data_IF_658492585075
#
_entry.id   IF_658492585075
#
_cell.length_a   1.000
_cell.length_b   1.000
_cell.length_c   1.000
_cell.angle_alpha   90.00
_cell.angle_beta   90.00
_cell.angle_gamma   90.00
#
_symmetry.space_group_name_H-M   'P 1'
#
loop_
_entity.id
_entity.type
_entity.pdbx_description
1 polymer ?
#
# COMPACT_ATOMS: atom_id res chain seq x y z
N UNK A 1 -28.32 20.38 -22.00
CA UNK A 1 -27.02 20.85 -21.05
C UNK A 1 -25.48 19.49 -20.75
N UNK A 2 -25.04 19.58 -21.23
CA UNK A 2 -23.99 18.63 -21.14
C UNK A 2 -23.09 18.43 -19.71
N UNK A 3 -23.37 17.40 -19.52
CA UNK A 3 -22.46 16.40 -18.01
C UNK A 3 -21.00 16.98 -18.60
N UNK A 4 -20.56 17.96 -17.90
CA UNK A 4 -19.12 18.26 -18.43
C UNK A 4 -18.10 16.98 -17.92
N UNK A 5 -17.58 16.72 -19.09
CA UNK A 5 -16.49 15.47 -19.07
C UNK A 5 -15.54 15.58 -17.52
N UNK A 6 -15.57 15.01 -16.59
CA UNK A 6 -14.55 14.63 -15.77
C UNK A 6 -13.15 15.34 -15.21
N UNK A 7 -13.28 16.60 -14.47
CA UNK A 7 -11.69 17.43 -14.37
C UNK A 7 -11.46 16.02 -13.58
N UNK A 8 -10.34 15.58 -13.77
CA UNK A 8 -9.64 14.94 -13.47
C UNK A 8 -9.75 15.61 -11.48
N UNK A 9 -9.64 15.45 -10.52
CA UNK A 9 -10.20 15.61 -9.66
C UNK A 9 -8.30 15.67 -8.84
N UNK A 10 -7.97 16.82 -9.25
CA UNK A 10 -6.85 17.15 -8.75
C UNK A 10 -6.86 17.53 -6.73
N UNK A 11 -5.74 16.49 -6.27
CA UNK A 11 -5.99 16.51 -4.90
C UNK A 11 -6.10 15.02 -4.07
N UNK A 12 -6.17 15.17 -3.15
CA UNK A 12 -5.83 14.07 -1.82
C UNK A 12 -6.86 12.74 -2.27
N UNK A 13 -6.14 11.39 -2.97
CA UNK A 13 -6.75 10.49 -3.03
C UNK A 13 -7.15 9.47 -2.05
N UNK A 14 -6.54 9.48 -1.40
CA UNK A 14 -6.09 8.14 -0.18
C UNK A 14 -4.91 8.07 0.05
N UNK A 15 -4.80 6.84 0.87
CA UNK A 15 -3.48 6.21 1.35
C UNK A 15 -3.28 5.12 0.47
N UNK A 16 -1.50 4.89 0.19
CA UNK A 16 -1.17 3.57 0.02
C UNK A 16 -0.51 2.81 0.94
N UNK A 17 -0.36 1.77 0.87
CA UNK A 17 0.98 1.18 1.66
C UNK A 17 2.08 0.38 0.53
N UNK A 18 3.00 0.88 1.08
CA UNK A 18 4.92 0.48 0.55
C UNK A 18 5.07 -0.63 1.59
N UNK A 19 4.89 -1.78 1.26
CA UNK A 19 5.20 -2.70 1.98
C UNK A 19 6.56 -3.05 1.69
N UNK A 20 7.69 -3.23 0.60
CA UNK A 20 9.03 -2.71 0.27
C UNK A 20 9.33 -1.99 -0.23
N UNK A 21 9.81 -1.00 0.27
CA UNK A 21 10.36 0.63 -0.15
C UNK A 21 11.52 0.20 -1.35
N UNK A 22 12.55 -0.29 -0.90
CA UNK A 22 13.78 -0.85 -2.42
C UNK A 22 13.28 -1.70 -3.28
N UNK A 23 11.90 -2.33 -3.03
CA UNK A 23 11.55 -2.65 -4.66
C UNK A 23 10.35 -1.89 -4.98
N UNK A 24 10.19 -0.66 -4.76
CA UNK A 24 8.93 -0.40 -4.88
C UNK A 24 7.52 -0.92 -4.87
N UNK A 25 7.44 -2.17 -3.88
CA UNK A 25 6.34 -2.48 -3.71
C UNK A 25 5.20 -2.57 -2.97
N UNK A 26 4.03 -2.39 -3.49
CA UNK A 26 2.98 -1.81 -2.62
C UNK A 26 1.64 -2.68 -2.61
N UNK A 27 0.81 -2.95 -1.68
CA UNK A 27 0.02 -3.51 -1.39
C UNK A 27 -0.84 -3.33 -2.40
N UNK A 28 -1.74 -4.51 -3.15
CA UNK A 28 -2.75 -4.64 -3.89
C UNK A 28 -4.18 -5.33 -3.34
N UNK A 29 -4.98 -5.33 -4.22
CA UNK A 29 -6.39 -5.91 -3.95
C UNK A 29 -7.10 -6.34 -5.15
N UNK A 30 -7.26 -7.30 -5.37
CA UNK A 30 -8.22 -7.57 -6.90
C UNK A 30 -9.19 -8.89 -5.85
N UNK A 31 -10.42 -7.95 -6.25
CA UNK A 31 -11.53 -8.71 -5.79
C UNK A 31 -11.67 -9.04 -7.58
N UNK A 32 -11.71 -9.90 -7.67
CA UNK A 32 -12.04 -10.92 -8.93
C UNK A 32 -13.48 -11.20 -8.94
N UNK A 33 -14.16 -10.38 -9.71
CA UNK A 33 -15.65 -9.95 -9.59
C UNK A 33 -16.73 -11.13 -8.76
N UNK A 34 -17.56 -10.88 -7.33
CA UNK A 34 -18.56 -11.36 -7.60
C UNK A 34 -18.98 -12.92 -6.60
N UNK A 35 -18.11 -13.62 -6.83
CA UNK A 35 -18.08 -14.68 -6.52
C UNK A 35 -17.15 -15.94 -5.23
N UNK A 36 -15.93 -14.51 -4.71
CA UNK A 36 -15.83 -15.39 -3.57
C UNK A 36 -13.73 -16.04 -3.71
N UNK A 37 -12.81 -14.89 -3.36
CA UNK A 37 -11.91 -15.07 -3.07
C UNK A 37 -10.99 -13.30 -2.53
N UNK A 38 -10.82 -13.36 -1.88
CA UNK A 38 -10.31 -11.66 -1.40
C UNK A 38 -8.85 -11.86 -1.66
N UNK A 39 -8.25 -11.97 -3.08
CA UNK A 39 -7.51 -12.01 -3.24
C UNK A 39 -5.80 -11.10 -2.65
N UNK A 40 -5.50 -10.99 -1.55
CA UNK A 40 -4.32 -10.72 -1.09
C UNK A 40 -3.15 -10.24 -2.18
N UNK A 41 -2.83 -9.15 -2.89
CA UNK A 41 -1.23 -9.31 -3.55
C UNK A 41 -0.56 -8.18 -3.48
N UNK A 42 0.23 -8.22 -3.85
CA UNK A 42 1.10 -6.97 -4.09
C UNK A 42 1.49 -6.50 -5.64
N UNK A 43 2.14 -5.22 -5.95
CA UNK A 43 2.49 -4.60 -6.85
C UNK A 43 3.19 -3.63 -7.05
N UNK A 44 4.14 -3.74 -8.09
CA UNK A 44 5.06 -2.63 -8.19
C UNK A 44 4.86 -1.31 -9.06
N UNK A 45 3.18 -1.66 -9.47
CA UNK A 45 2.85 -0.13 -10.38
C UNK A 45 2.17 0.49 -9.19
N UNK A 46 1.86 1.96 -8.98
CA UNK A 46 1.72 2.61 -8.40
C UNK A 46 0.03 2.69 -8.76
N UNK A 47 -0.26 2.62 -10.06
CA UNK A 47 -1.44 2.73 -10.49
C UNK A 47 -2.68 1.52 -10.40
N UNK A 48 -1.71 0.70 -10.12
CA UNK A 48 -2.80 -0.95 -9.27
C UNK A 48 -2.87 -0.95 -8.11
N UNK A 49 -2.08 -0.26 -6.81
CA UNK A 49 -2.15 -0.09 -5.47
C UNK A 49 -3.43 0.18 -5.18
N UNK A 50 -3.94 -0.82 -3.93
CA UNK A 50 -4.96 -0.33 -3.39
C UNK A 50 -4.47 0.86 -2.58
N UNK A 51 -5.56 1.96 -2.46
CA UNK A 51 -5.86 3.13 -2.10
C UNK A 51 -7.08 2.93 -0.59
N UNK A 52 -6.48 3.49 0.26
CA UNK A 52 -7.79 3.47 1.24
C UNK A 52 -7.79 4.76 1.83
N UNK A 53 -9.16 4.95 2.06
CA UNK A 53 -9.67 6.51 2.38
C UNK A 53 -9.41 6.89 3.55
N UNK A 54 -9.19 6.25 4.39
CA UNK A 54 -8.37 6.46 5.94
C UNK A 54 -7.38 5.76 6.38
N UNK A 55 -6.16 6.69 6.73
CA UNK A 55 -4.91 6.36 7.23
C UNK A 55 -4.64 5.24 8.34
N UNK A 56 -5.73 5.26 9.05
CA UNK A 56 -6.09 3.81 10.07
C UNK A 56 -6.37 2.76 9.09
N UNK A 57 -7.43 3.13 8.19
CA UNK A 57 -7.52 1.55 7.36
C UNK A 57 -6.54 0.60 6.90
N UNK A 58 -5.39 1.75 6.53
CA UNK A 58 -4.39 1.35 5.63
C UNK A 58 -3.40 0.47 7.28
N UNK A 59 -3.34 1.10 7.86
CA UNK A 59 -2.47 0.38 8.68
C UNK A 59 -2.79 -0.92 9.59
N UNK A 60 -4.29 -1.13 9.86
CA UNK A 60 -4.57 -1.94 9.90
C UNK A 60 -4.70 -3.30 9.05
N UNK A 61 -4.53 -2.85 7.80
CA UNK A 61 -4.59 -3.77 6.51
C UNK A 61 -3.15 -4.29 6.28
N UNK A 62 -2.39 -4.15 7.16
CA UNK A 62 -1.11 -4.22 7.05
C UNK A 62 -0.77 -5.88 7.16
N UNK A 63 -1.79 -6.40 8.52
CA UNK A 63 -1.57 -7.47 8.95
C UNK A 63 -2.54 -8.59 7.85
N UNK A 64 -3.28 -8.09 6.85
CA UNK A 64 -3.22 -8.53 5.27
C UNK A 64 -2.33 -9.74 4.70
N UNK A 65 -0.80 -8.82 4.89
CA UNK A 65 0.19 -9.09 4.27
C UNK A 65 1.64 -9.40 5.06
N UNK A 66 0.65 -9.64 6.45
CA UNK A 66 1.64 -10.53 7.54
C UNK A 66 2.64 -11.88 6.71
N UNK A 67 2.30 -13.02 5.60
CA UNK A 67 2.86 -13.72 5.22
C UNK A 67 3.81 -13.13 4.47
N UNK A 68 3.57 -12.21 3.86
CA UNK A 68 4.35 -11.59 2.59
C UNK A 68 5.58 -10.88 3.32
N UNK A 69 5.42 -10.49 4.69
CA UNK A 69 6.23 -9.56 5.56
C UNK A 69 7.48 -10.61 5.98
N UNK A 70 6.49 -11.38 6.55
CA UNK A 70 7.30 -12.87 7.28
C UNK A 70 8.46 -13.13 5.93
N UNK A 71 7.72 -13.40 5.10
CA UNK A 71 8.98 -14.36 3.68
C UNK A 71 9.93 -12.94 3.60
N UNK A 72 9.62 -11.49 3.50
CA UNK A 72 10.44 -11.11 3.31
C UNK A 72 12.00 -10.58 4.46
N UNK A 73 11.41 -11.05 5.83
CA UNK A 73 11.95 -11.46 6.93
C UNK A 73 13.00 -12.26 6.95
N UNK A 74 12.51 -13.42 6.22
CA UNK A 74 13.67 -14.66 6.15
C UNK A 74 14.95 -13.82 5.19
N UNK A 75 14.91 -13.04 4.30
CA UNK A 75 15.91 -12.41 3.91
C UNK A 75 16.15 -11.48 4.15
N UNK A 76 16.01 -10.94 4.98
CA UNK A 76 16.61 -9.49 5.34
C UNK A 76 16.05 -9.14 7.00
N UNK A 77 16.79 -8.85 7.71
CA UNK A 77 16.56 -8.96 9.17
C UNK A 77 15.96 -7.97 9.38
N UNK A 78 15.26 -6.93 8.63
CA UNK A 78 14.34 -5.84 9.22
C UNK A 78 13.69 -5.70 7.47
N UNK A 79 12.18 -5.46 7.80
CA UNK A 79 11.50 -4.84 6.51
C UNK A 79 10.41 -3.46 7.05
N UNK A 80 11.45 -2.56 6.30
CA UNK A 80 10.25 -1.37 6.60
C UNK A 80 9.26 -1.22 5.77
N UNK A 81 8.11 -0.74 6.42
CA UNK A 81 6.66 -0.44 5.62
C UNK A 81 6.96 1.18 6.00
N UNK A 82 6.00 1.26 5.05
CA UNK A 82 5.60 2.93 4.79
C UNK A 82 3.99 2.84 4.31
N UNK A 83 3.31 4.26 5.23
CA UNK A 83 1.86 4.87 5.01
C UNK A 83 2.87 5.88 4.31
N UNK A 84 1.86 5.95 2.79
CA UNK A 84 1.73 6.78 2.42
C UNK A 84 0.37 7.71 1.67
N UNK A 85 0.19 8.88 1.69
CA UNK A 85 -0.56 9.74 1.00
C UNK A 85 -0.17 9.49 -0.36
N UNK A 86 -1.28 9.34 -1.08
CA UNK A 86 -1.27 9.46 -2.56
C UNK A 86 -2.60 10.64 -2.84
N UNK A 87 -1.79 11.38 -3.54
CA UNK A 87 -2.42 13.22 -4.43
C UNK A 87 -1.81 12.92 -5.99
N UNK A 88 -3.11 13.44 -6.83
CA UNK A 88 -2.99 13.35 -7.76
C UNK A 88 -2.75 14.89 -8.35
N UNK A 89 -1.42 15.11 -9.05
CA UNK A 89 -0.98 16.81 -9.28
C UNK A 89 -1.93 17.12 -10.99
N UNK A 90 -1.79 18.16 -10.78
CA UNK A 90 -2.43 19.47 -11.68
C UNK A 90 -2.23 18.46 -12.88
N UNK A 91 -1.36 17.70 -13.90
CA UNK A 91 -0.63 17.34 -14.33
C UNK A 91 -1.60 15.84 -14.66
N UNK A 92 -2.04 15.52 -13.88
CA UNK A 92 -2.73 14.04 -13.84
C UNK A 92 -1.85 13.09 -12.97
N UNK A 93 -0.37 13.79 -12.94
CA UNK A 93 0.86 12.37 -12.30
C UNK A 93 0.39 12.21 -10.84
N UNK A 94 0.59 10.60 -10.58
CA UNK A 94 0.59 10.31 -9.22
C UNK A 94 1.46 10.48 -9.17
N UNK A 95 1.16 10.89 -7.16
CA UNK A 95 2.51 11.26 -6.50
C UNK A 95 1.73 10.80 -4.86
N UNK A 96 3.33 10.35 -4.56
CA UNK A 96 3.43 10.03 -3.10
C UNK A 96 4.06 10.34 -2.04
N UNK A 97 3.62 10.68 -1.00
CA UNK A 97 4.23 11.30 0.57
C UNK A 97 4.33 10.71 1.67
N UNK A 98 5.33 10.22 2.00
CA UNK A 98 5.51 9.56 3.40
C UNK A 98 4.76 10.16 4.87
N UNK A 99 4.06 9.50 5.37
CA UNK A 99 3.72 9.88 6.33
C UNK A 99 3.54 9.17 7.42
N UNK A 100 4.40 8.09 7.27
CA UNK A 100 4.45 6.93 8.48
C UNK A 100 5.14 5.82 7.96
N UNK A 101 6.33 5.07 8.83
CA UNK A 101 7.31 4.13 8.36
C UNK A 101 7.51 3.68 9.75
N UNK A 102 6.81 2.15 9.86
CA UNK A 102 6.90 0.86 10.50
C UNK A 102 8.04 0.30 10.04
N UNK A 103 9.05 -0.29 11.36
CA UNK A 103 9.92 -1.36 11.31
C UNK A 103 9.46 -2.51 11.48
N UNK A 104 9.72 -3.66 11.10
CA UNK A 104 9.29 -5.19 11.58
C UNK A 104 10.71 -5.28 11.23
N UNK A 105 11.23 -6.25 13.24
CA UNK A 105 12.57 -6.98 12.61
C UNK A 105 12.87 -8.39 13.37
N UNK A 106 13.11 -9.25 12.42
CA UNK A 106 13.45 -10.02 13.48
C UNK A 106 13.94 -9.92 14.66
N UNK A 107 12.88 -10.47 15.71
CA UNK A 107 13.48 -10.38 17.22
C UNK A 107 14.35 -11.74 17.72
N UNK A 108 15.31 -11.29 17.97
CA UNK A 108 16.37 -12.24 17.88
C UNK A 108 16.26 -12.32 19.75
N UNK A 109 15.81 -12.47 19.81
CA UNK A 109 15.19 -12.93 21.61
C UNK A 109 15.53 -14.51 21.43
N UNK A 110 16.30 -15.05 21.79
CA UNK A 110 16.19 -16.22 21.62
C UNK A 110 15.94 -16.29 23.28
N UNK A 111 15.18 -17.12 24.04
CA UNK A 111 15.10 -17.80 25.20
C UNK A 111 15.63 -18.89 24.99
N UNK A 112 16.78 -18.78 25.99
CA UNK A 112 17.72 -20.60 26.60
C UNK A 112 16.26 -21.12 26.71
#
# INVERSE_FOLDING_TARGET
MAKGFGTATKGHLGYVLLLCPTANTYAANYSLDGEGEEFIGVTNMLEMAQVWTKKNAAREAIIKYADFLIQQLEETPQVNIQIRSLKRLANGKLVTEVLEELTFEQNSASPR
#
